data_IF_919050218674
#
_entry.id   IF_919050218674
#
_cell.length_a   1.000
_cell.length_b   1.000
_cell.length_c   1.000
_cell.angle_alpha   90.00
_cell.angle_beta   90.00
_cell.angle_gamma   90.00
#
_symmetry.space_group_name_H-M   'P 1'
#
loop_
_entity.id
_entity.type
_entity.pdbx_description
1 polymer ?
#
# COMPACT_ATOMS: atom_id res chain seq x y z
N UNK A 1 -12.95 -14.77 -6.07
CA UNK A 1 -11.60 -13.48 -6.45
C UNK A 1 -11.74 -12.38 -5.40
N UNK A 2 -11.00 -12.31 -4.71
CA UNK A 2 -10.94 -11.67 -3.70
C UNK A 2 -10.50 -10.16 -4.25
N UNK A 3 -10.97 -8.98 -3.66
CA UNK A 3 -11.03 -7.49 -3.72
C UNK A 3 -9.49 -7.39 -3.39
N UNK A 4 -9.16 -6.10 -4.16
CA UNK A 4 -7.99 -5.57 -3.64
C UNK A 4 -7.74 -5.44 -2.29
N UNK A 5 -8.86 -5.29 -1.92
CA UNK A 5 -8.37 -5.20 -0.06
C UNK A 5 -8.27 -6.52 0.57
N UNK A 6 -8.77 -7.53 -0.34
CA UNK A 6 -8.35 -8.94 0.74
C UNK A 6 -7.14 -9.45 0.82
N UNK A 7 -6.36 -8.87 0.39
CA UNK A 7 -5.12 -9.14 0.95
C UNK A 7 -4.26 -8.54 1.98
N UNK A 8 -5.68 -7.94 2.90
CA UNK A 8 -5.32 -7.78 4.28
C UNK A 8 -6.01 -8.66 4.98
N UNK A 9 -6.64 -9.86 4.30
CA UNK A 9 -7.22 -10.78 5.30
C UNK A 9 -6.40 -11.96 4.57
N UNK A 10 -6.02 -12.91 5.61
CA UNK A 10 -6.02 -14.45 5.71
C UNK A 10 -6.65 -15.58 6.20
N UNK A 11 -6.80 -16.37 5.87
CA UNK A 11 -7.75 -17.26 5.78
C UNK A 11 -9.32 -17.06 6.59
N UNK A 12 -9.75 -15.43 5.69
CA UNK A 12 -11.11 -14.98 6.75
C UNK A 12 -10.97 -13.95 7.56
N UNK A 13 -9.45 -14.13 8.24
CA UNK A 13 -9.16 -12.92 9.08
C UNK A 13 -8.39 -12.15 9.20
N UNK A 14 -8.92 -11.18 8.98
CA UNK A 14 -7.86 -9.69 9.22
C UNK A 14 -6.77 -9.33 9.47
N UNK A 15 -5.24 -9.51 8.49
CA UNK A 15 -4.21 -9.19 8.64
C UNK A 15 -3.88 -8.36 9.81
N UNK A 16 -3.99 -8.76 11.16
CA UNK A 16 -2.87 -7.40 11.78
C UNK A 16 -1.73 -6.88 11.48
N UNK A 17 -1.61 -6.09 11.28
CA UNK A 17 -0.38 -5.32 10.58
C UNK A 17 0.87 -5.71 11.51
N UNK A 18 1.88 -5.78 11.06
CA UNK A 18 3.27 -5.79 11.35
C UNK A 18 3.64 -5.16 12.85
N UNK A 19 4.12 -5.59 13.45
CA UNK A 19 4.81 -4.94 14.34
C UNK A 19 6.29 -3.85 14.38
N UNK A 20 6.24 -2.50 14.15
CA UNK A 20 7.31 -2.32 13.84
C UNK A 20 7.85 -0.92 14.93
N UNK A 21 9.24 -1.16 15.61
CA UNK A 21 9.87 -1.12 16.33
C UNK A 21 11.21 -0.13 15.92
N UNK A 22 11.29 0.72 16.21
CA UNK A 22 12.14 2.05 16.14
C UNK A 22 13.19 2.30 17.79
N UNK A 23 13.85 2.56 17.71
CA UNK A 23 14.15 3.83 18.83
C UNK A 23 14.50 5.26 18.44
N UNK A 24 13.93 5.70 19.95
CA UNK A 24 13.61 6.94 19.54
C UNK A 24 14.93 7.61 20.01
N UNK A 25 15.08 9.39 20.32
CA UNK A 25 16.25 9.86 20.37
C UNK A 25 16.75 10.02 21.70
N UNK A 26 16.20 9.69 22.91
CA UNK A 26 16.52 9.02 24.09
C UNK A 26 16.84 7.06 24.27
N UNK A 27 17.26 6.81 23.22
CA UNK A 27 17.58 5.52 22.52
C UNK A 27 17.01 4.16 23.76
N UNK A 28 15.32 4.64 23.56
CA UNK A 28 14.05 3.69 23.78
C UNK A 28 13.68 3.51 22.85
N UNK A 29 13.56 1.96 23.38
CA UNK A 29 12.52 1.15 22.21
C UNK A 29 11.62 1.42 22.54
N UNK A 30 10.81 1.97 21.04
CA UNK A 30 9.24 1.97 20.81
C UNK A 30 8.44 1.10 20.13
N UNK A 31 7.30 0.35 20.13
CA UNK A 31 6.37 -0.29 19.20
C UNK A 31 5.69 0.56 18.75
N UNK A 32 5.17 -0.25 17.49
CA UNK A 32 3.82 0.89 16.95
C UNK A 32 3.19 -0.96 15.99
N UNK A 33 1.89 -1.21 15.61
CA UNK A 33 1.42 -2.08 14.77
C UNK A 33 0.77 -0.94 13.78
N UNK A 34 1.08 -1.37 12.46
CA UNK A 34 1.27 -0.50 11.30
C UNK A 34 0.80 -1.89 9.94
N UNK A 35 -0.13 -1.22 9.61
CA UNK A 35 -0.95 -2.18 8.60
C UNK A 35 0.23 -1.83 7.17
N UNK A 36 1.19 -2.98 6.49
CA UNK A 36 1.71 -2.39 5.30
C UNK A 36 0.69 -2.48 3.91
N UNK A 37 1.05 -1.33 3.01
CA UNK A 37 0.66 -1.65 1.87
C UNK A 37 1.81 -1.21 0.89
N UNK A 38 1.69 -2.96 -0.07
CA UNK A 38 2.57 -2.84 -1.25
C UNK A 38 2.51 -1.94 -2.22
N UNK A 39 2.87 -1.09 -3.07
CA UNK A 39 2.45 -0.07 -3.67
C UNK A 39 3.64 0.73 -4.66
N UNK A 40 3.47 1.00 -5.72
CA UNK A 40 4.50 1.24 -6.50
C UNK A 40 4.27 2.99 -6.42
N UNK A 41 5.12 3.79 -6.77
CA UNK A 41 5.39 5.47 -6.85
C UNK A 41 4.51 5.96 -7.64
N UNK A 42 3.80 5.74 -8.48
CA UNK A 42 2.33 6.09 -8.78
C UNK A 42 1.55 5.79 -8.06
N UNK A 43 1.12 5.09 -6.80
CA UNK A 43 0.32 4.82 -6.31
C UNK A 43 -0.62 6.17 -5.34
N UNK A 44 0.42 6.90 -4.64
CA UNK A 44 -0.12 8.45 -4.34
C UNK A 44 -1.24 9.09 -5.39
N UNK A 45 -0.36 9.53 -6.30
CA UNK A 45 -0.89 9.90 -7.80
C UNK A 45 -2.12 9.53 -8.25
N UNK A 46 -1.93 8.09 -8.52
CA UNK A 46 -3.38 7.68 -8.85
C UNK A 46 -4.74 7.57 -7.77
N UNK A 47 -4.31 7.24 -6.66
CA UNK A 47 -5.44 7.64 -5.66
C UNK A 47 -5.60 9.09 -5.17
N UNK A 48 -4.94 9.95 -5.71
CA UNK A 48 -5.14 11.49 -5.34
C UNK A 48 -5.01 11.49 -4.30
N UNK A 49 -3.66 11.23 -3.64
CA UNK A 49 -3.38 11.35 -1.34
C UNK A 49 -2.84 12.38 -1.69
N UNK A 50 -3.20 13.14 -0.29
CA UNK A 50 -2.40 14.19 -0.02
C UNK A 50 -1.43 14.06 0.44
N UNK A 51 0.05 14.41 0.41
CA UNK A 51 1.30 14.58 1.18
C UNK A 51 1.45 15.33 1.94
N UNK A 52 1.27 15.33 3.20
CA UNK A 52 1.58 16.19 4.47
C UNK A 52 3.37 16.80 4.88
N UNK A 53 4.40 15.36 4.22
CA UNK A 53 5.48 16.28 4.27
C UNK A 53 6.62 15.13 3.75
N UNK A 54 7.34 15.72 3.54
CA UNK A 54 8.90 14.82 3.23
C UNK A 54 8.13 14.15 1.32
N UNK A 55 8.60 13.56 0.66
CA UNK A 55 8.62 12.98 -0.47
C UNK A 55 7.95 11.60 -0.61
N UNK A 56 7.16 11.86 -1.99
CA UNK A 56 6.70 10.62 -2.38
C UNK A 56 7.67 9.06 -2.48
N UNK A 57 6.91 7.73 -2.41
CA UNK A 57 7.54 7.12 -2.62
C UNK A 57 8.28 6.62 -3.97
N UNK A 58 9.93 6.24 -4.06
CA UNK A 58 10.35 6.26 -5.39
C UNK A 58 10.38 4.67 -5.29
N UNK A 59 10.04 4.18 -6.36
CA UNK A 59 10.60 3.30 -6.83
C UNK A 59 12.25 2.72 -7.18
N UNK A 60 12.84 2.01 -6.21
CA UNK A 60 14.57 1.84 -6.26
C UNK A 60 14.30 0.26 -6.95
N UNK A 61 14.12 0.56 -8.40
CA UNK A 61 14.38 -0.95 -8.83
C UNK A 61 15.70 -1.24 -8.89
N UNK A 62 16.56 -0.60 -9.19
CA UNK A 62 18.24 -1.16 -9.04
C UNK A 62 18.13 -1.49 -7.89
N UNK A 63 18.41 -0.72 -6.45
CA UNK A 63 18.60 -1.15 -5.28
C UNK A 63 17.42 -2.80 -4.68
N UNK A 64 16.58 -2.64 -5.28
CA UNK A 64 15.24 -3.91 -5.10
C UNK A 64 16.09 -4.75 -5.57
N UNK A 65 16.58 -5.18 -6.71
CA UNK A 65 17.20 -6.48 -7.16
C UNK A 65 18.88 -6.80 -7.19
N UNK A 66 19.45 -5.47 -6.99
CA UNK A 66 20.79 -5.69 -6.52
C UNK A 66 21.04 -6.19 -5.31
N UNK A 67 20.34 -6.79 -4.51
CA UNK A 67 20.55 -7.75 -3.04
C UNK A 67 21.46 -6.37 -1.93
N UNK A 68 21.88 -4.92 -2.27
CA UNK A 68 22.71 -4.73 -2.00
C UNK A 68 21.67 -3.37 -0.80
N UNK A 69 20.44 -3.72 -0.78
CA UNK A 69 20.20 -2.63 0.62
C UNK A 69 19.05 -3.70 1.47
N UNK A 70 19.50 -3.69 2.59
CA UNK A 70 18.74 -4.14 3.43
C UNK A 70 17.58 -3.17 4.22
N UNK A 71 17.92 -1.26 3.11
CA UNK A 71 16.92 -0.77 4.14
C UNK A 71 16.14 0.04 2.46
N UNK A 72 14.81 -0.13 3.04
CA UNK A 72 13.66 0.43 1.81
C UNK A 72 12.88 1.97 2.44
N UNK A 73 12.76 2.10 1.36
CA UNK A 73 12.13 3.63 1.88
C UNK A 73 10.80 3.31 2.03
N UNK A 74 10.02 4.22 2.74
CA UNK A 74 8.44 4.27 3.20
C UNK A 74 7.56 5.73 3.13
N UNK A 75 6.41 5.13 2.70
CA UNK A 75 5.40 6.84 3.27
C UNK A 75 4.17 6.34 4.15
N UNK A 76 4.22 6.89 5.51
CA UNK A 76 3.43 6.68 6.36
C UNK A 76 2.20 7.11 6.18
N UNK A 77 1.03 6.96 7.16
CA UNK A 77 -0.34 7.92 6.87
C UNK A 77 0.07 8.70 8.24
N UNK A 78 -0.65 10.00 8.25
CA UNK A 78 -1.03 10.90 9.08
C UNK A 78 -1.54 10.17 10.65
N UNK A 79 -1.80 8.74 11.07
CA UNK A 79 -2.55 8.38 11.96
C UNK A 79 -0.98 7.64 12.49
N UNK A 80 -0.66 7.13 11.84
CA UNK A 80 1.05 5.98 12.39
C UNK A 80 1.91 7.32 12.70
N UNK A 81 2.32 8.44 12.01
CA UNK A 81 2.90 9.75 12.66
C UNK A 81 2.53 10.08 14.04
N UNK A 82 1.09 10.48 14.31
CA UNK A 82 0.68 10.85 15.98
C UNK A 82 0.59 9.47 16.59
N UNK A 83 0.52 8.20 16.42
CA UNK A 83 0.42 7.55 17.09
C UNK A 83 2.39 7.47 17.88
N UNK A 84 3.41 7.47 16.59
CA UNK A 84 4.78 7.33 16.61
C UNK A 84 4.96 8.21 17.54
N UNK A 85 4.28 9.69 17.94
CA UNK A 85 4.86 10.60 19.11
C UNK A 85 6.30 10.83 18.73
N UNK A 86 6.60 10.97 17.38
CA UNK A 86 8.03 11.56 17.37
C UNK A 86 7.45 13.17 16.30
N UNK A 87 8.44 14.21 16.59
CA UNK A 87 8.48 15.74 16.48
C UNK A 87 8.40 15.51 15.10
N UNK A 88 9.41 14.65 14.30
CA UNK A 88 9.59 14.61 13.01
C UNK A 88 9.62 12.87 12.47
N UNK A 89 8.56 12.79 11.80
CA UNK A 89 8.89 11.22 11.64
C UNK A 89 10.07 10.98 10.38
N UNK A 90 9.90 12.59 9.60
CA UNK A 90 11.26 11.82 8.38
C UNK A 90 12.62 11.92 8.76
N UNK A 91 13.16 10.19 7.69
CA UNK A 91 14.73 9.84 8.55
C UNK A 91 14.54 8.63 9.56
N UNK A 92 12.81 8.58 10.36
CA UNK A 92 12.81 7.55 11.23
C UNK A 92 13.44 6.42 10.72
N UNK A 93 14.20 5.59 11.02
CA UNK A 93 13.91 3.90 10.79
C UNK A 93 13.31 3.28 11.61
N UNK A 94 13.07 2.30 11.17
CA UNK A 94 12.41 1.16 11.83
C UNK A 94 12.23 -0.24 11.23
N UNK A 95 12.39 -1.17 11.83
CA UNK A 95 11.94 -2.50 11.19
C UNK A 95 10.69 -3.30 11.45
N UNK A 96 10.24 -4.36 11.13
CA UNK A 96 9.43 -5.36 11.55
C UNK A 96 9.54 -6.94 12.57
N UNK A 97 9.19 -6.64 13.77
CA UNK A 97 9.76 -7.86 14.07
C UNK A 97 8.49 -8.84 13.34
N UNK A 98 7.61 -8.90 13.64
CA UNK A 98 6.54 -9.93 13.72
C UNK A 98 5.91 -10.11 12.36
N UNK A 99 6.73 -10.49 11.50
CA UNK A 99 6.56 -10.53 10.25
C UNK A 99 7.59 -11.66 9.42
N UNK A 100 6.49 -12.68 8.17
CA UNK A 100 7.39 -13.70 7.51
C UNK A 100 7.95 -12.82 6.39
N UNK A 101 8.21 -11.19 6.31
CA UNK A 101 8.23 -10.51 5.05
C UNK A 101 9.70 -9.96 5.26
N UNK A 102 10.83 -10.81 6.14
CA UNK A 102 12.06 -10.52 6.56
C UNK A 102 12.49 -9.20 7.47
N UNK A 103 13.78 -9.22 7.74
CA UNK A 103 14.13 -8.56 8.39
C UNK A 103 14.40 -6.91 8.02
N UNK A 104 13.77 -6.13 7.18
CA UNK A 104 14.18 -5.16 6.57
C UNK A 104 14.26 -4.04 7.17
N UNK A 105 15.06 -3.00 7.12
CA UNK A 105 14.82 -2.03 7.35
C UNK A 105 14.05 -0.77 6.99
N UNK A 106 12.89 -0.60 7.37
CA UNK A 106 11.98 0.98 6.64
C UNK A 106 12.89 1.76 6.96
N UNK A 107 12.82 3.01 6.39
CA UNK A 107 13.18 4.76 6.30
C UNK A 107 12.01 5.04 5.84
N UNK A 108 11.56 6.16 7.31
CA UNK A 108 10.58 7.12 6.73
C UNK A 108 11.23 8.29 5.64
N UNK A 109 10.32 8.32 4.52
CA UNK A 109 10.64 9.57 3.70
C UNK A 109 9.54 10.41 3.16
N UNK A 110 8.07 10.10 3.83
CA UNK A 110 7.38 10.71 3.69
C UNK A 110 5.92 10.63 4.51
N UNK A 111 5.46 11.26 4.35
CA UNK A 111 3.72 11.32 5.35
C UNK A 111 2.69 11.53 4.70
N UNK A 112 1.85 10.50 4.15
CA UNK A 112 0.45 11.44 3.59
C UNK A 112 -0.18 11.59 4.20
N UNK A 113 -1.63 12.36 4.52
CA UNK A 113 -2.69 12.49 5.15
C UNK A 113 -3.91 10.97 4.99
N UNK A 114 -4.32 10.94 5.81
CA UNK A 114 -4.92 9.43 6.51
C UNK A 114 -6.48 9.43 5.05
N UNK A 115 -6.09 8.45 4.71
CA UNK A 115 -6.95 7.88 3.98
C UNK A 115 -8.05 6.89 3.80
N UNK A 116 -8.68 6.23 3.52
CA UNK A 116 -9.78 5.04 3.60
C UNK A 116 -9.15 3.74 2.97
N UNK A 117 -7.81 2.79 3.26
CA UNK A 117 -7.97 1.70 3.02
C UNK A 117 -8.77 0.44 3.05
N UNK A 118 -9.43 0.74 3.99
CA UNK A 118 -10.17 -0.21 4.61
C UNK A 118 -11.93 -0.19 4.90
N UNK A 119 -12.70 -0.88 5.49
CA UNK A 119 -14.31 0.08 5.31
C UNK A 119 -14.18 1.31 6.03
N UNK A 120 -15.32 1.75 5.29
CA UNK A 120 -15.43 3.17 6.00
C UNK A 120 -15.78 3.71 7.41
N UNK A 121 -16.42 2.39 7.99
CA UNK A 121 -16.60 2.10 9.50
C UNK A 121 -15.56 1.72 10.45
N UNK A 122 -14.57 1.62 9.71
CA UNK A 122 -13.37 1.32 10.59
C UNK A 122 -12.73 2.58 10.96
N UNK A 123 -12.14 2.95 11.93
CA UNK A 123 -11.04 3.83 12.13
C UNK A 123 -9.77 3.31 11.52
N UNK A 124 -9.13 4.39 10.48
CA UNK A 124 -7.83 4.51 10.24
C UNK A 124 -7.04 4.57 11.21
N UNK A 125 -6.32 3.20 10.49
CA UNK A 125 -5.22 2.60 11.10
C UNK A 125 -3.58 2.86 10.79
N UNK A 126 -2.74 3.07 11.85
CA UNK A 126 -1.51 3.16 11.25
C UNK A 126 -1.19 2.22 10.14
N UNK A 127 -0.67 2.94 8.92
CA UNK A 127 -0.25 2.12 7.76
C UNK A 127 1.17 3.25 7.55
N UNK A 128 2.09 2.08 6.71
CA UNK A 128 3.33 2.55 5.76
C UNK A 128 2.72 1.55 4.45
N UNK A 129 3.11 2.34 3.60
CA UNK A 129 3.30 2.65 1.92
C UNK A 129 5.15 1.79 1.04
N UNK A 130 5.14 0.57 0.53
CA UNK A 130 6.41 0.65 0.95
C UNK A 130 6.39 -0.40 -0.86
N UNK A 131 7.18 -0.01 -1.87
CA UNK A 131 7.56 -0.93 -2.96
C UNK A 131 8.34 -2.36 -2.41
N UNK A 132 7.33 -3.10 -3.23
CA UNK A 132 7.68 -4.90 -3.01
C UNK A 132 6.82 -5.72 -4.18
N UNK A 133 7.56 -5.43 -5.57
CA UNK A 133 7.03 -5.65 -7.09
C UNK A 133 6.54 -7.16 -6.84
N UNK A 134 7.24 -7.87 -6.53
CA UNK A 134 7.15 -9.39 -6.48
C UNK A 134 5.68 -9.81 -5.53
N UNK A 135 5.23 -9.13 -4.87
CA UNK A 135 4.06 -9.31 -4.32
C UNK A 135 2.50 -8.19 -5.29
N UNK A 136 2.89 -7.41 -6.11
CA UNK A 136 1.95 -6.63 -6.51
C UNK A 136 1.14 -7.57 -7.37
N UNK A 137 -0.10 -7.42 -7.37
CA UNK A 137 -0.97 -8.65 -7.90
C UNK A 137 -2.59 -7.52 -8.78
N UNK A 138 -2.36 -6.34 -8.57
CA UNK A 138 -3.50 -5.36 -9.22
C UNK A 138 -2.84 -4.25 -9.68
N UNK A 139 -3.54 -3.84 -11.10
CA UNK A 139 -3.05 -2.90 -11.56
C UNK A 139 -4.47 -2.19 -11.39
N UNK A 140 -3.99 -0.69 -10.72
CA UNK A 140 -4.84 0.36 -10.63
C UNK A 140 -5.05 1.57 -12.28
N UNK A 141 -5.41 1.66 -12.64
CA UNK A 141 -5.71 2.68 -13.76
C UNK A 141 -6.89 3.94 -13.39
N UNK A 142 -6.43 4.80 -13.34
CA UNK A 142 -7.46 6.15 -13.21
C UNK A 142 -7.89 6.27 -14.39
N UNK A 143 -9.23 6.47 -14.53
CA UNK A 143 -9.93 6.51 -15.81
C UNK A 143 -10.30 7.77 -15.94
N UNK A 144 -11.00 8.54 -16.60
CA UNK A 144 -12.04 9.55 -17.25
C UNK A 144 -13.33 9.11 -17.01
N UNK A 145 -14.18 9.60 -16.54
CA UNK A 145 -16.01 9.13 -16.63
C UNK A 145 -16.45 9.66 -17.77
N UNK A 146 -15.76 9.99 -18.78
CA UNK A 146 -16.22 10.01 -20.22
C UNK A 146 -15.46 9.16 -21.15
N UNK A 147 -16.37 8.27 -21.97
CA UNK A 147 -15.78 7.21 -22.97
C UNK A 147 -15.36 5.94 -22.18
N UNK A 148 -16.36 5.73 -21.02
CA UNK A 148 -15.42 4.80 -20.77
C UNK A 148 -15.68 3.34 -21.20
N UNK A 149 -16.54 3.04 -22.24
CA UNK A 149 -16.36 1.70 -22.89
C UNK A 149 -15.34 1.85 -23.71
N UNK A 150 -14.87 2.88 -24.60
CA UNK A 150 -13.53 3.04 -25.72
C UNK A 150 -12.44 2.88 -24.55
N UNK A 151 -12.36 3.31 -23.67
CA UNK A 151 -11.11 3.32 -22.71
C UNK A 151 -10.63 1.58 -21.99
N UNK A 152 -11.94 1.04 -21.49
CA UNK A 152 -11.94 -0.19 -21.39
C UNK A 152 -11.36 -1.35 -22.13
N UNK A 153 -12.15 -0.67 -23.78
CA UNK A 153 -11.36 -1.25 -25.04
C UNK A 153 -10.23 -1.39 -25.17
N UNK A 154 -9.57 -0.33 -25.15
CA UNK A 154 -8.40 0.34 -25.53
C UNK A 154 -6.90 -0.79 -24.42
N UNK A 155 -7.56 -0.34 -23.60
CA UNK A 155 -7.12 -1.18 -21.78
C UNK A 155 -6.80 -2.85 -22.28
N UNK A 156 -8.20 -3.32 -22.30
CA UNK A 156 -7.83 -4.73 -22.98
C UNK A 156 -7.29 -4.62 -24.13
N UNK A 157 -7.11 -4.51 -25.26
CA UNK A 157 -6.50 -4.44 -26.29
C UNK A 157 -4.81 -4.55 -25.64
N UNK A 158 -3.99 -3.57 -24.85
CA UNK A 158 -3.09 -3.29 -24.51
C UNK A 158 -2.83 -4.55 -23.59
N UNK A 159 -3.51 -5.13 -22.80
CA UNK A 159 -3.47 -6.21 -22.01
C UNK A 159 -3.22 -7.22 -23.03
N UNK A 160 -3.98 -7.77 -24.18
CA UNK A 160 -4.31 -8.80 -24.57
C UNK A 160 -2.47 -8.90 -25.76
N UNK A 161 -2.03 -7.75 -26.02
CA UNK A 161 -0.45 -7.13 -26.58
C UNK A 161 0.30 -7.54 -25.54
N UNK A 162 0.28 -7.17 -24.51
CA UNK A 162 1.53 -7.27 -23.53
C UNK A 162 1.18 -8.30 -22.79
N UNK A 163 0.02 -9.07 -22.78
CA UNK A 163 0.57 -9.99 -21.21
C UNK A 163 0.75 -10.89 -21.78
N UNK A 164 1.75 -11.92 -20.81
CA UNK A 164 2.44 -13.09 -21.46
C UNK A 164 0.93 -14.62 -21.96
N UNK A 165 2.10 -15.31 -22.58
CA UNK A 165 0.75 -16.45 -23.17
C UNK A 165 0.01 -17.16 -21.81
N UNK A 166 0.41 -17.51 -21.01
CA UNK A 166 -0.32 -17.50 -19.11
C UNK A 166 -1.05 -16.61 -18.55
N UNK A 167 -0.97 -15.75 -19.30
CA UNK A 167 -2.31 -14.72 -18.20
C UNK A 167 -3.27 -14.33 -19.59
N UNK A 168 -4.21 -15.42 -19.90
CA UNK A 168 -5.23 -15.64 -20.89
C UNK A 168 -6.29 -14.73 -20.56
N UNK A 169 -6.48 -14.22 -19.43
CA UNK A 169 -8.02 -13.68 -19.25
C UNK A 169 -7.90 -12.13 -18.11
N UNK A 170 -8.12 -10.85 -19.32
CA UNK A 170 -8.60 -9.63 -18.95
C UNK A 170 -9.63 -9.75 -18.15
N UNK A 171 -9.18 -9.48 -16.95
CA UNK A 171 -10.63 -8.86 -15.61
C UNK A 171 -10.21 -7.86 -15.42
N UNK A 172 -11.55 -7.27 -14.97
CA UNK A 172 -11.27 -5.74 -14.66
C UNK A 172 -12.47 -5.34 -13.55
N UNK A 173 -12.59 -4.97 -12.39
CA UNK A 173 -13.65 -4.23 -11.31
C UNK A 173 -13.57 -2.86 -10.98
N UNK A 174 -14.33 -2.06 -11.35
CA UNK A 174 -14.14 -0.94 -10.51
C UNK A 174 -14.29 -0.77 -9.33
N UNK A 175 -13.39 0.16 -8.51
CA UNK A 175 -13.00 0.58 -7.42
C UNK A 175 -14.33 0.63 -6.70
N UNK A 176 -15.35 1.81 -7.20
CA UNK A 176 -16.44 1.88 -6.27
C UNK A 176 -17.13 0.79 -6.22
N UNK A 177 -17.44 -0.04 -7.33
CA UNK A 177 -18.10 -1.55 -7.25
C UNK A 177 -17.51 -2.80 -6.26
N UNK A 178 -16.08 -2.63 -6.11
CA UNK A 178 -16.03 -3.08 -5.04
C UNK A 178 -15.67 -2.50 -3.77
N UNK A 179 -16.01 -1.44 -3.54
CA UNK A 179 -16.18 -0.97 -1.83
C UNK A 179 -17.90 -1.12 -1.89
N UNK A 180 -18.54 -1.14 -2.24
CA UNK A 180 -20.25 -1.05 -2.50
C UNK A 180 -20.64 -2.52 -2.25
N UNK A 181 -19.64 -3.44 -2.60
CA UNK A 181 -19.94 -5.37 -2.38
C UNK A 181 -19.79 -5.50 -0.90
N UNK A 182 -18.46 -4.96 -0.58
CA UNK A 182 -18.12 -4.89 1.09
C UNK A 182 -19.07 -4.74 2.00
N UNK A 183 -19.96 -3.43 1.47
CA UNK A 183 -20.74 -3.17 2.32
C UNK A 183 -22.05 -3.83 2.13
N UNK A 184 -22.87 -4.75 1.13
CA UNK A 184 -23.54 -5.63 1.31
C UNK A 184 -23.21 -6.75 2.08
N UNK A 185 -22.19 -7.34 1.74
CA UNK A 185 -22.04 -8.80 2.59
C UNK A 185 -21.96 -8.30 3.87
N UNK A 186 -21.74 -7.36 4.49
CA UNK A 186 -21.65 -6.95 6.02
C UNK A 186 -23.48 -6.55 6.34
N UNK A 187 -23.91 -6.71 5.98
CA UNK A 187 -25.82 -6.90 6.22
C UNK A 187 -26.96 -7.92 6.15
N UNK A 188 -26.06 -9.02 5.73
CA UNK A 188 -26.66 -10.41 6.33
C UNK A 188 -25.85 -11.06 6.69
#
# INVERSE_FOLDING_TARGET
MGSPIENLYENGEKKEGGEAEWIDMDGRVNTLKMVPIIADDDFIKVFNLEMIKGESLEADYDNYWGGGALQRTVVINESAWKDMKVADPIGTEFRLTDTWWGHFNYRIVGVVKDFNFQSLREKIRPAFIFYSPEQMQYLFIRISPENKKETLKFIQQKFDEMAPLFMKEFRYQFFSDALNKNYTKEHQ
#
